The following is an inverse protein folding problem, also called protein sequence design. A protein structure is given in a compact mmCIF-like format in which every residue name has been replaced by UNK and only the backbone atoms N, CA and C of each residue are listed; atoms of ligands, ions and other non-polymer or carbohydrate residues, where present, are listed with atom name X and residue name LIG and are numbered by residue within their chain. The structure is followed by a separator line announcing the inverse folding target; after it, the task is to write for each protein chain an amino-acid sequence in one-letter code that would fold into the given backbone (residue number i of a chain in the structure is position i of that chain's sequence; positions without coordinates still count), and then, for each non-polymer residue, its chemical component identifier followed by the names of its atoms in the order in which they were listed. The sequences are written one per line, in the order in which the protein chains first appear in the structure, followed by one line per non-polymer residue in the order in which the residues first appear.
data_IF_502787583348
#
_entry.id   IF_502787583348
#
_cell.length_a   1.000
_cell.length_b   1.000
_cell.length_c   1.000
_cell.angle_alpha   90.00
_cell.angle_beta   90.00
_cell.angle_gamma   90.00
#
_symmetry.space_group_name_H-M   'P 1'
#
loop_
_entity.id
_entity.type
_entity.pdbx_description
1 polymer ?
#
# COMPACT_ATOMS: atom_id res chain seq x y z
N UNK A 1 27.93 6.07 24.20
CA UNK A 1 27.94 4.80 24.00
C UNK A 1 26.85 4.27 23.35
N UNK A 2 27.24 4.11 21.78
CA UNK A 2 26.01 4.02 20.64
C UNK A 2 24.92 2.79 20.55
N UNK A 3 23.90 3.38 21.15
CA UNK A 3 22.98 2.52 21.20
C UNK A 3 22.28 1.73 20.00
N UNK A 4 22.40 2.84 19.22
CA UNK A 4 21.92 3.17 17.27
C UNK A 4 22.46 1.66 17.14
N UNK A 5 23.67 1.23 17.50
CA UNK A 5 24.51 0.09 16.63
C UNK A 5 24.18 -1.36 16.99
N UNK A 6 22.90 -1.71 18.36
CA UNK A 6 23.39 -3.02 18.44
C UNK A 6 21.89 -3.17 17.96
N UNK A 7 21.53 -2.19 17.54
CA UNK A 7 19.74 -2.59 17.25
C UNK A 7 19.84 -2.83 15.87
N UNK A 8 20.47 -2.28 15.07
CA UNK A 8 20.61 -2.44 13.75
C UNK A 8 21.79 -3.99 13.25
N UNK A 9 22.49 -4.00 13.75
CA UNK A 9 22.57 -5.37 13.48
C UNK A 9 21.85 -6.78 13.88
N UNK A 10 21.00 -6.99 14.54
CA UNK A 10 20.07 -7.66 15.19
C UNK A 10 19.23 -8.20 13.66
N UNK A 11 18.43 -7.44 13.38
CA UNK A 11 17.53 -7.89 11.77
C UNK A 11 18.24 -8.48 10.75
N UNK A 12 19.55 -8.34 9.90
CA UNK A 12 20.15 -8.66 9.01
C UNK A 12 20.53 -10.32 9.07
N UNK A 13 21.05 -10.36 10.72
CA UNK A 13 21.56 -11.90 10.75
C UNK A 13 20.24 -13.03 11.19
N UNK A 14 19.37 -12.16 11.12
CA UNK A 14 17.84 -12.99 11.66
C UNK A 14 17.44 -13.80 10.52
N UNK A 15 18.07 -13.20 9.16
CA UNK A 15 17.19 -13.77 7.42
C UNK A 15 17.72 -15.05 6.75
N UNK A 16 19.07 -15.05 7.20
CA UNK A 16 19.89 -16.12 7.01
C UNK A 16 19.17 -17.33 7.83
N UNK A 17 19.33 -17.21 9.22
CA UNK A 17 18.64 -17.54 10.33
C UNK A 17 17.11 -18.62 9.65
N UNK A 18 16.50 -17.47 9.64
CA UNK A 18 14.91 -18.02 8.91
C UNK A 18 14.79 -19.09 7.49
N UNK A 19 15.90 -18.62 6.85
CA UNK A 19 15.78 -19.19 5.85
C UNK A 19 15.96 -20.94 5.82
N UNK A 20 17.44 -20.83 6.70
CA UNK A 20 17.95 -22.25 7.16
C UNK A 20 16.90 -23.05 8.25
N UNK A 21 15.99 -22.12 8.86
CA UNK A 21 15.15 -23.00 9.55
C UNK A 21 13.57 -23.60 8.79
N UNK A 22 13.19 -22.71 7.67
CA UNK A 22 12.32 -23.20 6.56
C UNK A 22 12.98 -24.36 5.96
N UNK A 23 14.16 -24.03 5.32
CA UNK A 23 14.76 -25.32 4.56
C UNK A 23 14.89 -26.90 5.58
N UNK A 24 15.11 -26.66 6.96
CA UNK A 24 14.82 -27.73 7.57
C UNK A 24 14.00 -27.88 7.90
N UNK A 25 12.53 -27.91 8.14
CA UNK A 25 11.53 -28.35 8.01
C UNK A 25 11.08 -28.81 6.74
N UNK A 26 11.98 -28.24 5.46
CA UNK A 26 11.60 -29.17 4.35
C UNK A 26 12.14 -30.82 4.59
N UNK A 27 12.85 -30.74 5.62
CA UNK A 27 13.57 -31.79 5.40
C UNK A 27 12.58 -33.34 5.82
N UNK A 28 11.78 -32.75 6.82
CA UNK A 28 10.72 -33.91 6.91
C UNK A 28 9.29 -34.61 5.57
N UNK A 29 9.75 -35.26 5.29
CA UNK A 29 8.21 -36.06 4.22
C UNK A 29 6.81 -35.97 5.25
N UNK A 30 5.95 -34.76 5.43
CA UNK A 30 5.28 -34.51 5.59
C UNK A 30 4.99 -33.12 4.69
N UNK A 31 3.08 -33.10 4.85
CA UNK A 31 2.56 -31.84 3.98
C UNK A 31 3.07 -30.42 4.80
N UNK A 32 3.42 -29.47 3.82
CA UNK A 32 4.36 -28.55 4.25
C UNK A 32 3.33 -27.43 4.45
N UNK A 33 3.39 -27.30 6.20
CA UNK A 33 2.82 -25.73 6.70
C UNK A 33 3.15 -24.60 5.89
N UNK A 34 2.31 -23.77 5.19
CA UNK A 34 1.82 -22.92 5.05
C UNK A 34 2.92 -21.16 5.82
N UNK A 35 2.27 -21.32 7.21
CA UNK A 35 2.27 -20.25 8.30
C UNK A 35 3.91 -19.74 8.42
N UNK A 36 4.99 -20.62 8.62
CA UNK A 36 5.90 -20.25 8.72
C UNK A 36 6.85 -19.39 7.32
N UNK A 37 6.42 -19.85 6.54
CA UNK A 37 6.73 -19.32 4.55
C UNK A 37 5.39 -17.68 5.06
N UNK A 38 5.17 -17.95 5.40
CA UNK A 38 4.03 -16.22 5.14
C UNK A 38 4.82 -15.20 6.43
N UNK A 39 5.08 -16.21 7.75
CA UNK A 39 5.74 -15.25 8.73
C UNK A 39 7.24 -14.59 7.88
N UNK A 40 8.13 -15.51 7.29
CA UNK A 40 9.34 -14.84 6.47
C UNK A 40 8.93 -13.91 5.77
N UNK A 41 7.89 -14.30 4.47
CA UNK A 41 7.20 -13.38 3.58
C UNK A 41 7.16 -12.34 4.36
N UNK A 42 6.13 -11.90 5.38
CA UNK A 42 5.99 -10.87 5.56
C UNK A 42 7.26 -9.64 6.78
N UNK A 43 8.65 -10.70 7.24
CA UNK A 43 9.57 -10.09 7.34
C UNK A 43 10.53 -9.60 6.28
N UNK A 44 10.60 -10.15 5.56
CA UNK A 44 11.32 -9.79 3.74
C UNK A 44 10.06 -8.62 3.02
N UNK A 45 9.33 -8.32 3.33
CA UNK A 45 8.38 -7.00 2.86
C UNK A 45 8.30 -6.12 4.08
N UNK A 46 8.79 -6.56 5.41
CA UNK A 46 9.03 -5.26 6.01
C UNK A 46 10.31 -4.45 6.02
N UNK A 47 11.36 -5.80 5.82
CA UNK A 47 12.83 -5.07 5.61
C UNK A 47 12.63 -4.42 4.04
N UNK A 48 12.20 -5.26 3.27
CA UNK A 48 12.00 -3.83 1.84
C UNK A 48 11.38 -2.88 1.97
N UNK A 49 10.01 -2.66 2.86
CA UNK A 49 10.17 -1.33 3.18
C UNK A 49 10.53 0.05 4.09
N UNK A 50 11.31 -0.83 4.77
CA UNK A 50 12.38 0.12 5.93
C UNK A 50 13.56 0.17 4.83
N UNK A 51 14.08 -0.02 4.46
CA UNK A 51 15.34 -0.22 3.44
C UNK A 51 14.57 1.06 2.25
N UNK A 52 13.30 1.21 1.53
CA UNK A 52 12.77 2.12 0.88
C UNK A 52 12.84 2.98 1.75
N UNK A 53 12.36 3.71 3.06
CA UNK A 53 12.37 4.43 4.08
C UNK A 53 13.62 5.32 3.91
N UNK A 54 14.91 4.29 4.26
CA UNK A 54 16.51 4.43 4.35
C UNK A 54 16.85 5.45 3.22
N UNK A 55 16.14 5.01 1.86
CA UNK A 55 16.85 5.82 0.83
C UNK A 55 16.17 6.83 0.12
N UNK A 56 14.64 7.11 0.91
CA UNK A 56 14.04 8.25 0.92
C UNK A 56 14.71 9.17 1.53
N UNK A 57 15.16 8.62 2.80
CA UNK A 57 15.78 9.64 4.28
C UNK A 57 17.25 9.88 3.04
N UNK A 58 18.07 9.28 2.45
CA UNK A 58 19.14 9.51 2.18
C UNK A 58 19.04 10.51 1.16
N UNK A 59 18.14 9.70 0.21
CA UNK A 59 17.82 11.31 -0.60
C UNK A 59 17.46 12.48 -0.77
N UNK A 60 16.19 12.99 0.50
CA UNK A 60 16.34 14.01 0.86
C UNK A 60 17.54 14.78 1.85
N UNK A 61 18.66 14.40 2.24
CA UNK A 61 19.54 14.33 2.84
C UNK A 61 20.78 14.93 1.53
N UNK A 62 20.61 14.75 0.48
CA UNK A 62 21.70 14.36 -0.87
C UNK A 62 20.70 14.24 -2.07
N UNK A 63 20.14 15.39 -1.82
CA UNK A 63 18.96 15.90 -3.29
C UNK A 63 19.79 15.81 -4.59
N UNK A 64 21.40 16.11 -4.96
CA UNK A 64 21.86 16.23 -5.93
C UNK A 64 22.56 14.99 -6.34
N UNK A 65 22.51 13.88 -5.31
CA UNK A 65 23.19 12.67 -5.62
C UNK A 65 22.06 11.56 -6.34
N UNK A 66 22.55 11.77 -8.03
CA UNK A 66 21.58 11.04 -8.72
C UNK A 66 21.73 9.37 -9.10
N UNK A 67 22.93 9.03 -8.22
CA UNK A 67 22.87 7.43 -8.08
C UNK A 67 21.74 6.91 -6.98
N UNK A 68 21.83 8.05 -5.64
CA UNK A 68 20.65 7.33 -4.89
C UNK A 68 19.46 7.91 -5.16
N UNK A 69 19.15 8.52 -5.79
CA UNK A 69 17.90 8.87 -6.39
C UNK A 69 17.26 7.51 -7.26
N UNK A 70 18.48 6.80 -8.39
CA UNK A 70 17.96 5.66 -8.85
C UNK A 70 17.80 4.29 -8.20
N UNK A 71 18.43 4.41 -7.49
CA UNK A 71 18.46 3.15 -6.87
C UNK A 71 16.93 3.28 -5.75
N UNK A 72 16.74 4.80 -5.11
CA UNK A 72 15.47 4.36 -4.34
C UNK A 72 14.45 4.42 -5.77
N UNK A 73 14.02 5.21 -6.65
CA UNK A 73 13.40 4.81 -7.91
C UNK A 73 13.18 3.16 -7.74
N UNK A 74 14.21 2.54 -8.23
CA UNK A 74 14.00 1.37 -8.63
C UNK A 74 13.69 0.08 -7.62
N UNK A 75 14.23 0.38 -6.58
CA UNK A 75 13.39 0.15 -4.86
C UNK A 75 12.26 0.01 -4.83
N UNK A 76 11.61 1.48 -5.19
CA UNK A 76 10.58 2.08 -4.66
C UNK A 76 9.17 1.49 -6.13
N UNK A 77 9.65 0.91 -7.37
CA UNK A 77 9.13 0.17 -8.63
C UNK A 77 9.17 -1.56 -7.83
N UNK A 78 10.24 -1.98 -7.38
CA UNK A 78 9.85 -3.12 -7.22
C UNK A 78 8.41 -3.49 -5.39
N UNK A 79 8.93 -2.67 -5.04
CA UNK A 79 7.73 -2.58 -4.16
C UNK A 79 6.14 -2.11 -4.55
N UNK A 80 6.29 -1.78 -5.67
CA UNK A 80 4.78 -0.76 -6.12
C UNK A 80 3.79 -1.95 -6.33
N UNK A 81 3.72 -3.17 -6.48
CA UNK A 81 3.06 -3.95 -6.22
C UNK A 81 2.18 -4.15 -4.89
N UNK A 82 3.02 -4.24 -3.84
CA UNK A 82 3.08 -4.47 -2.79
C UNK A 82 1.90 -3.19 -2.26
N UNK A 83 2.56 -1.54 -2.64
CA UNK A 83 1.71 -0.61 -2.58
C UNK A 83 0.11 -0.48 -3.02
N UNK A 84 0.07 -1.07 -3.98
CA UNK A 84 -1.38 -1.18 -4.75
C UNK A 84 -2.32 -1.63 -3.97
N UNK A 85 -1.79 -3.29 -3.54
CA UNK A 85 -2.48 -4.17 -2.68
C UNK A 85 -2.75 -3.48 -1.34
N UNK A 86 -1.93 -2.88 -0.69
CA UNK A 86 -2.23 -1.73 0.41
C UNK A 86 -3.27 -0.62 0.01
N UNK A 87 -3.19 -0.11 -1.04
CA UNK A 87 -4.00 1.16 -1.15
C UNK A 87 -5.37 0.17 -1.77
N UNK A 88 -5.67 -0.85 -2.17
CA UNK A 88 -6.84 -1.13 -2.61
C UNK A 88 -7.62 -1.94 -1.43
N UNK A 89 -6.91 -2.17 -0.19
CA UNK A 89 -7.55 -2.78 1.08
C UNK A 89 -7.93 -1.43 1.83
N UNK A 90 -6.67 -0.75 2.02
CA UNK A 90 -6.84 0.86 2.60
C UNK A 90 -8.47 1.25 1.70
N UNK A 91 -8.54 1.02 0.43
CA UNK A 91 -10.11 1.71 0.10
C UNK A 91 -11.05 0.72 0.36
N UNK A 92 -10.73 -0.35 0.27
CA UNK A 92 -11.95 -1.33 0.89
C UNK A 92 -12.52 -0.89 2.56
N UNK A 93 -11.34 -0.70 3.23
CA UNK A 93 -11.68 -0.25 4.56
C UNK A 93 -12.00 0.81 5.12
N UNK A 94 -12.37 2.01 3.93
CA UNK A 94 -12.93 3.47 4.41
C UNK A 94 -14.36 3.60 5.27
N UNK A 95 -14.43 4.03 5.91
CA UNK A 95 -16.11 4.12 6.38
C UNK A 95 -17.12 4.70 5.41
N UNK A 96 -18.04 4.60 6.06
CA UNK A 96 -19.52 4.88 4.98
C UNK A 96 -19.41 6.45 4.87
N UNK A 97 -19.36 6.78 5.85
CA UNK A 97 -19.08 8.48 5.57
C UNK A 97 -17.65 8.79 4.26
N UNK A 98 -16.73 8.52 4.07
CA UNK A 98 -15.53 8.54 3.46
C UNK A 98 -16.30 7.79 1.99
N UNK A 99 -16.76 6.79 1.98
CA UNK A 99 -17.27 6.21 0.64
C UNK A 99 -18.47 6.63 0.08
N UNK A 100 -19.43 7.28 0.44
CA UNK A 100 -20.60 8.17 0.46
C UNK A 100 -20.29 9.49 -0.12
N UNK A 101 -18.84 10.14 -0.17
CA UNK A 101 -18.22 11.53 -0.23
C UNK A 101 -17.40 11.15 -1.55
N UNK A 102 -17.29 9.43 -1.62
CA UNK A 102 -16.38 9.12 -3.46
C UNK A 102 -17.45 8.69 -3.91
N UNK A 103 -18.28 8.61 -3.44
CA UNK A 103 -19.94 8.03 -4.47
C UNK A 103 -20.54 9.50 -5.79
N UNK A 104 -20.14 10.61 -4.69
CA UNK A 104 -20.40 12.53 -5.32
C UNK A 104 -19.21 12.71 -5.92
N UNK A 105 -17.94 12.18 -5.82
CA UNK A 105 -17.11 12.96 -6.36
C UNK A 105 -16.31 12.16 -7.02
N UNK A 106 -16.54 10.85 -6.91
CA UNK A 106 -15.36 9.90 -7.29
C UNK A 106 -15.19 9.69 -8.86
N UNK A 107 -15.77 10.19 -9.86
CA UNK A 107 -15.40 9.68 -11.18
C UNK A 107 -14.76 11.25 -11.69
N UNK A 108 -15.26 12.83 -11.30
CA UNK A 108 -14.43 13.62 -11.22
C UNK A 108 -13.28 13.08 -10.94
N UNK A 109 -12.59 12.32 -9.80
CA UNK A 109 -11.24 11.80 -9.18
C UNK A 109 -11.02 11.07 -10.15
N UNK A 110 -11.14 10.28 -10.70
CA UNK A 110 -10.70 9.32 -11.70
C UNK A 110 -10.77 9.76 -12.76
N UNK A 111 -11.35 11.18 -13.49
CA UNK A 111 -11.17 11.52 -14.73
C UNK A 111 -9.68 12.52 -14.22
N UNK A 112 -9.24 13.44 -12.73
CA UNK A 112 -7.91 13.89 -12.69
C UNK A 112 -7.15 13.08 -12.35
N UNK A 113 -7.01 11.48 -11.92
CA UNK A 113 -5.97 10.50 -12.04
C UNK A 113 -5.82 10.30 -13.88
N UNK A 114 -6.19 10.20 -14.08
CA UNK A 114 -6.44 9.51 -15.73
C UNK A 114 -5.47 10.87 -16.81
N UNK A 115 -5.90 12.12 -16.19
CA UNK A 115 -4.97 13.51 -16.45
C UNK A 115 -3.53 13.20 -15.89
N UNK A 116 -3.19 12.27 -14.84
CA UNK A 116 -2.02 12.78 -14.10
C UNK A 116 -2.23 14.10 -12.86
N UNK A 117 -3.36 14.57 -13.25
CA UNK A 117 -3.40 15.13 -12.27
C UNK A 117 -3.04 15.25 -10.31
N UNK A 118 -1.52 15.28 -10.31
CA UNK A 118 -1.98 14.53 -8.69
C UNK A 118 -1.59 15.57 -7.77
N UNK A 119 -1.82 16.36 -8.06
CA UNK A 119 -1.54 17.54 -6.30
C UNK A 119 -3.23 17.83 -6.34
N UNK A 120 -3.95 18.06 -8.05
CA UNK A 120 -5.54 18.25 -7.62
C UNK A 120 -6.35 17.16 -6.85
N UNK A 121 -5.89 15.93 -7.60
CA UNK A 121 -6.22 14.50 -6.98
C UNK A 121 -6.06 14.68 -5.18
N UNK A 122 -4.34 14.89 -5.27
CA UNK A 122 -4.59 14.57 -4.02
C UNK A 122 -5.51 15.31 -2.58
N UNK A 123 -5.26 16.88 -3.39
CA UNK A 123 -6.07 17.92 -3.09
C UNK A 123 -7.59 17.84 -2.75
N UNK A 124 -8.22 16.47 -4.03
CA UNK A 124 -9.44 16.27 -3.67
C UNK A 124 -9.95 15.09 -2.30
N UNK A 125 -9.40 14.22 -2.42
CA UNK A 125 -8.85 12.69 -1.39
C UNK A 125 -8.85 13.37 -0.24
N UNK A 126 -7.67 15.06 0.08
CA UNK A 126 -7.43 15.08 1.43
C UNK A 126 -8.86 15.56 1.87
N UNK A 127 -9.26 16.43 1.28
CA UNK A 127 -10.79 17.74 1.47
C UNK A 127 -12.15 16.46 1.87
N UNK A 128 -11.86 15.25 1.12
CA UNK A 128 -13.01 13.91 1.77
C UNK A 128 -12.67 13.45 3.22
N UNK A 129 -11.20 13.25 3.36
CA UNK A 129 -10.79 12.82 4.58
C UNK A 129 -11.30 13.85 5.97
N UNK A 130 -10.71 15.17 5.64
CA UNK A 130 -10.79 16.17 6.36
C UNK A 130 -12.48 16.50 6.56
N UNK A 131 -13.20 16.56 5.75
CA UNK A 131 -14.77 16.95 5.92
C UNK A 131 -15.32 15.50 6.56
N UNK A 132 -14.61 14.32 6.42
CA UNK A 132 -15.04 12.67 7.04
C UNK A 132 -14.70 13.54 8.59
N UNK A 133 -14.07 14.18 8.65
CA UNK A 133 -13.31 13.94 10.35
C UNK A 133 -11.98 13.03 10.86
N UNK A 134 -11.72 12.34 9.03
CA UNK A 134 -10.64 11.22 9.69
C UNK A 134 -9.68 11.29 8.60
N UNK A 135 -8.37 10.73 9.60
CA UNK A 135 -7.15 10.86 9.66
C UNK A 135 -6.66 10.59 8.03
N UNK A 136 -5.95 11.46 7.29
CA UNK A 136 -5.73 11.37 5.80
C UNK A 136 -4.49 9.64 6.01
N UNK A 137 -4.93 8.76 5.33
CA UNK A 137 -4.17 7.35 5.51
C UNK A 137 -2.56 7.90 4.97
N UNK A 138 -1.45 7.27 5.79
CA UNK A 138 -0.39 7.57 5.71
C UNK A 138 0.08 6.74 4.24
N UNK A 139 -0.31 5.45 3.96
CA UNK A 139 -0.44 4.95 2.83
C UNK A 139 -1.15 5.48 1.54
N UNK A 140 -1.62 6.46 1.65
CA UNK A 140 -1.77 7.13 0.51
C UNK A 140 -0.75 8.38 0.20
N UNK A 141 -0.27 8.73 1.07
CA UNK A 141 0.68 9.90 0.99
C UNK A 141 1.64 8.82 0.25
N UNK A 142 2.61 8.11 0.54
CA UNK A 142 3.05 6.86 -0.75
C UNK A 142 2.84 7.41 -2.04
N UNK A 143 1.56 7.07 -2.25
CA UNK A 143 1.34 7.09 -3.71
C UNK A 143 1.62 8.60 -4.46
N UNK A 144 1.61 9.35 -3.87
CA UNK A 144 1.45 10.66 -4.24
C UNK A 144 2.99 10.97 -4.38
N UNK A 145 4.45 10.77 -3.89
CA UNK A 145 5.47 11.33 -3.97
C UNK A 145 5.93 11.41 -5.31
N UNK A 146 6.69 12.24 -5.72
CA UNK A 146 7.09 12.87 -7.14
C UNK A 146 7.56 11.68 -7.32
N UNK A 147 8.58 10.65 -6.79
CA UNK A 147 9.22 9.50 -7.33
C UNK A 147 9.02 8.84 -8.06
N UNK A 148 7.64 8.55 -7.77
CA UNK A 148 6.84 7.57 -9.24
C UNK A 148 6.43 8.38 -10.32
N UNK A 149 6.20 7.84 -11.43
CA UNK A 149 5.66 8.22 -12.71
C UNK A 149 4.51 8.01 -12.76
N UNK A 150 4.26 8.63 -13.67
CA UNK A 150 2.46 9.06 -13.55
C UNK A 150 1.49 7.86 -13.71
N UNK A 151 2.28 6.62 -14.56
CA UNK A 151 1.59 5.54 -14.84
C UNK A 151 1.48 4.94 -13.66
N UNK A 152 2.69 4.94 -12.75
CA UNK A 152 2.28 4.20 -11.58
C UNK A 152 1.65 4.97 -10.46
N UNK A 153 1.47 6.11 -10.57
CA UNK A 153 0.60 6.93 -9.57
C UNK A 153 -0.95 6.83 -10.30
N UNK A 154 -1.16 6.62 -11.14
CA UNK A 154 -2.77 6.37 -12.20
C UNK A 154 -2.99 4.98 -11.40
N UNK A 155 -2.13 3.86 -11.56
CA UNK A 155 -2.78 2.85 -10.82
C UNK A 155 -2.33 2.67 -9.65
N UNK A 156 -1.59 3.63 -8.90
CA UNK A 156 -1.96 3.36 -7.21
C UNK A 156 -3.33 3.92 -7.09
N UNK A 157 -3.77 5.13 -7.72
CA UNK A 157 -5.02 5.75 -7.42
C UNK A 157 -6.52 5.00 -7.87
N UNK A 158 -6.01 4.15 -8.83
CA UNK A 158 -7.25 3.24 -9.36
C UNK A 158 -7.67 2.14 -8.59
N UNK A 159 -6.10 1.83 -8.20
CA UNK A 159 -6.43 0.33 -7.06
C UNK A 159 -7.23 0.79 -5.73
N UNK A 160 -6.77 2.18 -5.23
CA UNK A 160 -7.47 2.90 -4.23
C UNK A 160 -8.96 2.91 -4.48
N UNK A 161 -9.28 3.65 -5.68
CA UNK A 161 -10.56 3.86 -5.92
C UNK A 161 -11.58 2.91 -6.42
N UNK A 162 -11.08 2.19 -6.90
CA UNK A 162 -11.57 0.20 -6.81
C UNK A 162 -11.92 -0.09 -5.73
N UNK A 163 -11.37 -0.06 -4.35
CA UNK A 163 -11.68 -0.74 -3.17
C UNK A 163 -12.85 0.09 -2.48
N UNK A 164 -12.94 1.87 -2.76
CA UNK A 164 -14.09 2.47 -2.39
C UNK A 164 -15.06 2.63 -3.00
N UNK A 165 -15.24 2.33 -4.38
CA UNK A 165 -15.95 2.46 -4.84
C UNK A 165 -16.58 1.30 -5.52
N UNK A 166 -16.31 -0.16 -4.96
CA UNK A 166 -16.87 -1.17 -5.21
C UNK A 166 -17.52 -1.36 -3.96
N UNK A 167 -18.87 -0.79 -3.95
CA UNK A 167 -20.07 -0.94 -3.48
C UNK A 167 -21.35 -2.07 -3.99
N UNK A 168 -20.49 -2.74 -4.71
CA UNK A 168 -21.53 -4.14 -5.78
C UNK A 168 -21.23 -5.51 -5.29
N UNK A 169 -21.38 -5.69 -3.68
CA UNK A 169 -21.40 -7.03 -3.67
C UNK A 169 -22.09 -7.34 -2.09
N UNK A 170 -23.00 -6.57 -2.58
CA UNK A 170 -24.31 -7.28 -1.54
C UNK A 170 -25.52 -7.78 -2.57
N UNK A 171 -25.48 -9.33 -2.80
CA UNK A 171 -26.77 -9.68 -3.82
C UNK A 171 -28.23 -8.86 -2.76
N UNK A 172 -28.68 -8.31 -3.69
CA UNK A 172 -30.32 -7.98 -3.45
C UNK A 172 -31.06 -9.00 -3.70
N UNK A 173 -31.09 -10.08 -2.20
CA UNK A 173 -32.05 -11.17 -2.22
C UNK A 173 -33.36 -9.79 -2.95
N UNK A 174 -34.11 -10.42 -4.04
CA UNK A 174 -35.25 -10.22 -4.14
C UNK A 174 -36.45 -10.22 -3.04
N UNK A 175 -36.77 -8.97 -2.57
CA UNK A 175 -38.18 -9.51 -1.96
C UNK A 175 -39.22 -8.50 -2.76
N UNK A 176 -39.74 -8.91 -3.46
CA UNK A 176 -40.83 -8.99 -4.75
C UNK A 176 -41.70 -10.35 -4.34
N UNK A 177 -43.49 -10.15 -4.18
CA UNK A 177 -44.17 -11.45 -4.74
C UNK A 177 -44.03 -11.95 -2.85
N UNK A 178 -44.89 -11.18 -2.38
CA UNK A 178 -46.41 -11.73 -1.64
C UNK A 178 -46.96 -11.04 -1.34
N UNK A 179 -47.87 -9.99 -1.91
CA UNK A 179 -49.03 -9.96 -1.31
C UNK A 179 -50.40 -9.94 -2.10
N UNK A 180 -51.30 -10.96 -1.60
CA UNK A 180 -52.69 -11.41 -2.15
C UNK A 180 -52.50 -11.61 -3.50
N UNK A 181 -53.06 -12.90 -3.66
CA UNK A 181 -54.57 -13.61 -3.04
C UNK A 181 -54.00 -15.34 -2.56
#
# INVERSE_FOLDING_TARGET
MDTTNTEKQTDIQNLDQLLKDLESQLKEVKPVNPEPFRDVFNRLVQYQRRFQQLLEWATDINRDNKDLQGIYREVAGWNASELVEDLKRKGYTCSSKIKKSFDLMGYRILEQVRYGKRDEVFHAILRIFMAAEEPFPKVLTEAFKPIYPDDLFKVFLFSFLSGVLNNQQKPKQASDQNETD
#
